data_IF_974448766802
#
_entry.id   IF_974448766802
#
_cell.length_a   1.000
_cell.length_b   1.000
_cell.length_c   1.000
_cell.angle_alpha   90.00
_cell.angle_beta   90.00
_cell.angle_gamma   90.00
#
_symmetry.space_group_name_H-M   'P 1'
#
loop_
_entity.id
_entity.type
_entity.pdbx_description
1 polymer ?
#
# COMPACT_ATOMS: atom_id res chain seq x y z
N UNK A 1 12.59 -11.43 -11.88
CA UNK A 1 12.25 -11.77 -10.81
C UNK A 1 10.40 -11.41 -10.73
N UNK A 2 9.92 -12.05 -9.25
CA UNK A 2 9.28 -12.03 -8.76
C UNK A 2 8.49 -11.11 -7.45
N UNK A 3 7.66 -9.87 -7.58
CA UNK A 3 7.42 -9.52 -6.52
C UNK A 3 5.84 -9.67 -6.27
N UNK A 4 5.46 -10.34 -4.49
CA UNK A 4 4.10 -10.02 -4.58
C UNK A 4 4.13 -9.83 -3.04
N UNK A 5 3.14 -9.73 -2.45
CA UNK A 5 2.27 -9.77 -1.20
C UNK A 5 2.62 -8.56 -0.10
N UNK A 6 3.40 -7.45 -0.99
CA UNK A 6 3.26 -5.94 -0.72
C UNK A 6 3.03 -5.16 -1.79
N UNK A 7 2.85 -4.13 -1.75
CA UNK A 7 2.75 -3.28 -2.90
C UNK A 7 4.18 -3.37 -3.47
N UNK A 8 5.15 -3.58 -4.76
CA UNK A 8 6.28 -2.46 -4.96
C UNK A 8 6.04 -1.24 -5.39
N UNK A 9 7.33 -0.26 -5.11
CA UNK A 9 7.54 1.01 -6.11
C UNK A 9 7.44 0.99 -7.38
N UNK A 10 6.54 1.72 -8.34
CA UNK A 10 6.72 1.60 -9.42
C UNK A 10 8.25 2.03 -10.36
N UNK A 11 8.81 3.05 -9.26
CA UNK A 11 10.40 3.60 -9.54
C UNK A 11 11.27 2.31 -10.01
N UNK A 12 11.13 1.57 -8.06
CA UNK A 12 12.08 0.89 -8.10
C UNK A 12 11.78 -0.54 -9.02
N UNK A 13 10.81 -0.55 -9.48
CA UNK A 13 9.94 -1.90 -10.40
C UNK A 13 10.83 -1.53 -12.05
N UNK A 14 10.99 -0.17 -12.29
CA UNK A 14 11.76 0.76 -13.68
C UNK A 14 13.00 0.47 -13.40
N UNK A 15 13.19 0.99 -12.39
CA UNK A 15 15.22 0.67 -12.00
C UNK A 15 15.36 -0.42 -12.34
N UNK A 16 14.77 -1.99 -11.81
CA UNK A 16 15.16 -3.05 -12.02
C UNK A 16 15.26 -3.29 -13.50
N UNK A 17 14.13 -3.10 -14.06
CA UNK A 17 13.93 -3.19 -15.68
C UNK A 17 15.27 -2.51 -16.34
N UNK A 18 15.77 -1.44 -15.77
CA UNK A 18 16.86 -0.70 -16.61
C UNK A 18 18.11 -1.37 -16.28
N UNK A 19 18.10 -2.33 -15.29
CA UNK A 19 18.84 -2.88 -15.29
C UNK A 19 19.13 -4.41 -15.93
N UNK A 20 18.36 -4.80 -16.34
CA UNK A 20 17.79 -5.51 -17.63
C UNK A 20 17.16 -7.05 -16.26
N UNK A 21 16.21 -6.73 -15.82
CA UNK A 21 15.55 -7.71 -14.70
C UNK A 21 14.23 -7.04 -15.32
N UNK A 22 13.47 -8.55 -15.58
CA UNK A 22 12.09 -8.38 -15.68
C UNK A 22 11.91 -8.58 -14.33
N UNK A 23 10.66 -7.34 -14.14
CA UNK A 23 9.84 -7.71 -12.66
C UNK A 23 8.75 -7.92 -13.26
N UNK A 24 7.94 -8.79 -12.31
CA UNK A 24 6.91 -9.59 -12.61
C UNK A 24 5.62 -9.03 -11.24
N UNK A 25 4.86 -7.96 -10.97
CA UNK A 25 4.39 -7.95 -10.12
C UNK A 25 2.72 -8.94 -10.30
N UNK A 26 2.70 -9.50 -8.65
CA UNK A 26 1.51 -9.99 -9.18
C UNK A 26 0.35 -10.03 -7.49
N UNK A 27 -0.46 -10.04 -7.68
CA UNK A 27 -1.74 -10.12 -6.96
C UNK A 27 -2.57 -11.48 -5.82
N UNK A 28 -2.63 -11.36 -4.60
CA UNK A 28 -3.65 -12.36 -4.27
C UNK A 28 -3.11 -12.66 -2.89
N UNK A 29 -3.77 -13.79 -2.32
CA UNK A 29 -4.24 -13.26 -0.39
C UNK A 29 -3.64 -15.12 -0.56
N UNK A 30 -3.56 -15.02 0.94
CA UNK A 30 -3.84 -16.85 1.09
C UNK A 30 -4.91 -17.49 1.26
N UNK A 31 -6.27 -16.82 1.20
CA UNK A 31 -7.97 -17.10 0.91
C UNK A 31 -8.06 -17.44 -0.47
N UNK A 32 -6.90 -16.86 -1.34
CA UNK A 32 -7.12 -17.00 -3.08
C UNK A 32 -6.00 -18.03 -3.27
N UNK A 33 -5.48 -18.89 -2.55
CA UNK A 33 -4.27 -19.87 -2.71
C UNK A 33 -3.47 -19.71 -4.42
N UNK A 34 -2.63 -18.93 -3.72
CA UNK A 34 -2.98 -17.61 -3.48
C UNK A 34 -3.01 -16.41 -4.54
N UNK A 35 -2.99 -17.08 -5.72
CA UNK A 35 -3.08 -15.39 -7.19
C UNK A 35 -4.26 -15.42 -7.83
N UNK A 36 -4.84 -14.20 -8.21
CA UNK A 36 -5.44 -13.42 -8.32
C UNK A 36 -5.05 -12.69 -9.82
N UNK A 37 -3.80 -11.92 -9.33
CA UNK A 37 -3.79 -11.73 -11.01
C UNK A 37 -2.04 -11.78 -11.18
N UNK A 38 -1.34 -11.52 -12.30
CA UNK A 38 -0.32 -11.38 -12.26
C UNK A 38 0.36 -10.64 -13.56
N UNK A 39 1.43 -10.07 -13.67
CA UNK A 39 1.95 -9.34 -15.06
C UNK A 39 2.61 -10.33 -16.28
N UNK A 40 2.35 -10.28 -16.85
CA UNK A 40 2.11 -11.15 -18.26
C UNK A 40 3.65 -10.83 -18.86
N UNK A 41 4.68 -11.92 -18.66
CA UNK A 41 5.68 -11.27 -19.62
C UNK A 41 5.68 -10.77 -20.40
N UNK A 42 6.56 -9.40 -20.85
CA UNK A 42 6.55 -8.81 -22.22
C UNK A 42 5.66 -8.14 -22.41
N UNK A 43 4.40 -7.99 -21.51
CA UNK A 43 3.90 -6.95 -21.41
C UNK A 43 3.15 -6.41 -19.84
N UNK A 44 4.48 -6.31 -18.86
CA UNK A 44 4.20 -5.65 -17.93
C UNK A 44 3.73 -4.34 -17.63
N UNK A 45 3.22 -4.10 -16.51
CA UNK A 45 2.91 -2.52 -16.02
C UNK A 45 3.45 -2.93 -14.98
N UNK A 46 4.37 -1.87 -14.51
CA UNK A 46 5.19 -1.82 -13.03
C UNK A 46 3.96 -0.96 -12.28
N UNK A 47 2.90 -0.20 -12.56
CA UNK A 47 1.69 0.57 -11.68
C UNK A 47 0.57 -0.52 -11.65
N UNK A 48 0.90 -1.49 -11.99
CA UNK A 48 -0.19 -3.12 -11.92
C UNK A 48 0.07 -4.10 -11.78
N UNK A 49 -0.55 -4.70 -10.84
CA UNK A 49 -0.14 -6.48 -10.46
C UNK A 49 -0.71 -7.20 -11.98
N UNK A 50 -0.86 -6.82 -13.21
CA UNK A 50 -1.50 -7.49 -14.00
C UNK A 50 -2.72 -7.97 -14.27
N UNK A 51 -2.91 -8.83 -15.18
CA UNK A 51 -4.51 -9.42 -15.90
C UNK A 51 -4.54 -10.57 -14.81
N UNK A 52 -5.83 -10.26 -15.00
CA UNK A 52 -6.68 -11.84 -13.90
C UNK A 52 -6.14 -13.35 -14.95
N UNK A 53 -5.93 -14.28 -13.67
CA UNK A 53 -5.28 -15.01 -14.12
C UNK A 53 -6.88 -15.87 -15.05
N UNK A 54 -6.97 -17.43 -15.69
CA UNK A 54 -7.45 -18.00 -16.30
C UNK A 54 -8.48 -18.74 -14.92
N UNK A 55 -10.37 -18.00 -15.30
CA UNK A 55 -10.75 -18.94 -14.18
C UNK A 55 -11.03 -18.44 -13.01
N UNK A 56 -10.80 -17.29 -12.68
CA UNK A 56 -10.72 -16.36 -11.53
C UNK A 56 -12.02 -15.13 -12.43
N UNK A 57 -12.83 -14.58 -11.28
CA UNK A 57 -13.57 -13.59 -12.02
C UNK A 57 -13.36 -12.79 -10.42
N UNK A 58 -13.18 -11.26 -11.09
CA UNK A 58 -13.11 -9.98 -9.92
C UNK A 58 -14.60 -9.27 -10.35
N UNK A 59 -15.14 -8.72 -9.42
CA UNK A 59 -15.83 -7.77 -9.66
C UNK A 59 -15.28 -7.04 -8.52
N UNK A 60 -15.94 -5.42 -8.61
CA UNK A 60 -15.82 -4.19 -7.76
C UNK A 60 -17.42 -3.62 -7.12
N UNK A 61 -17.00 -3.31 -5.95
CA UNK A 61 -17.92 -2.74 -5.35
C UNK A 61 -18.02 -1.52 -5.71
N UNK A 62 -19.12 -0.28 -5.30
CA UNK A 62 -19.27 0.87 -5.53
C UNK A 62 -18.27 1.53 -4.63
N UNK A 63 -17.40 0.95 -3.37
CA UNK A 63 -16.45 1.59 -3.01
C UNK A 63 -15.18 1.09 -2.98
N UNK A 64 -14.94 0.61 -4.29
CA UNK A 64 -13.74 -0.03 -5.00
C UNK A 64 -13.48 -1.25 -4.16
N UNK A 65 -14.06 -1.79 -3.27
CA UNK A 65 -13.34 -3.15 -3.22
C UNK A 65 -13.01 -4.28 -3.96
N UNK A 66 -12.39 -5.16 -4.23
CA UNK A 66 -11.96 -6.00 -5.19
C UNK A 66 -12.88 -7.47 -4.40
N UNK A 67 -13.52 -7.61 -5.09
CA UNK A 67 -14.07 -9.35 -4.52
C UNK A 67 -13.77 -10.25 -5.60
N UNK A 68 -13.46 -11.66 -5.34
CA UNK A 68 -12.54 -12.22 -6.32
C UNK A 68 -13.92 -13.87 -6.14
N UNK A 69 -14.06 -14.53 -6.86
CA UNK A 69 -14.59 -15.95 -7.08
C UNK A 69 -13.94 -16.76 -8.38
N UNK A 70 -13.82 -17.96 -7.84
CA UNK A 70 -12.88 -18.91 -8.39
C UNK A 70 -12.62 -20.17 -7.65
N UNK A 71 -11.89 -21.16 -8.36
CA UNK A 71 -11.48 -22.47 -7.47
C UNK A 71 -10.43 -22.00 -7.05
N UNK A 72 -9.66 -21.39 -6.64
CA UNK A 72 -8.72 -20.46 -5.82
C UNK A 72 -9.50 -19.94 -4.52
N UNK A 73 -10.58 -19.83 -4.75
CA UNK A 73 -11.12 -19.14 -3.34
C UNK A 73 -11.26 -20.34 -2.22
N UNK A 74 -10.89 -20.12 -0.71
CA UNK A 74 -10.80 -20.86 0.15
C UNK A 74 -11.88 -21.48 0.31
N UNK A 75 -12.25 -22.39 0.76
CA UNK A 75 -13.69 -23.30 1.24
C UNK A 75 -13.75 -21.91 2.50
N UNK A 76 -13.06 -21.72 3.63
CA UNK A 76 -13.05 -21.17 4.75
C UNK A 76 -12.25 -21.01 5.77
N UNK A 77 -12.52 -20.32 6.27
CA UNK A 77 -11.49 -20.06 7.97
C UNK A 77 -11.56 -21.70 8.96
N UNK A 78 -10.44 -22.39 9.08
CA UNK A 78 -10.61 -23.55 9.96
C UNK A 78 -11.06 -23.33 11.40
N UNK A 79 -12.32 -24.25 11.37
CA UNK A 79 -13.49 -24.04 12.84
C UNK A 79 -13.72 -22.84 12.94
N UNK A 80 -13.65 -21.78 12.04
CA UNK A 80 -14.29 -20.39 12.12
C UNK A 80 -15.17 -19.99 10.76
N UNK A 81 -16.59 -20.50 11.19
CA UNK A 81 -17.97 -20.38 10.00
C UNK A 81 -18.05 -18.95 10.23
N UNK A 82 -18.60 -18.07 10.74
CA UNK A 82 -19.05 -17.14 11.20
C UNK A 82 -17.66 -15.91 10.50
N UNK A 83 -16.31 -16.16 10.77
CA UNK A 83 -15.59 -15.60 10.05
C UNK A 83 -15.46 -15.73 8.63
N UNK A 84 -15.78 -16.76 8.08
CA UNK A 84 -16.09 -17.33 6.84
C UNK A 84 -17.00 -16.70 6.21
N UNK A 85 -18.20 -16.68 7.10
CA UNK A 85 -19.63 -16.37 6.43
C UNK A 85 -19.46 -14.40 6.46
N UNK A 86 -18.44 -13.82 6.95
CA UNK A 86 -18.33 -12.76 7.09
C UNK A 86 -17.48 -12.22 5.75
N UNK A 87 -16.87 -12.64 5.19
CA UNK A 87 -15.84 -12.97 3.67
C UNK A 87 -16.18 -13.10 2.84
N UNK A 88 -16.97 -14.03 2.96
CA UNK A 88 -17.36 -15.17 1.78
C UNK A 88 -19.35 -15.48 1.67
N UNK A 89 -19.64 -14.23 0.65
CA UNK A 89 -21.10 -14.19 0.12
C UNK A 89 -21.74 -15.36 0.27
N UNK A 90 -23.15 -14.86 -0.18
CA UNK A 90 -24.02 -16.44 -0.54
C UNK A 90 -23.59 -16.57 -2.14
N UNK A 91 -23.58 -15.82 -2.37
CA UNK A 91 -23.27 -16.09 -4.09
C UNK A 91 -21.58 -16.42 -4.74
N UNK A 92 -20.83 -17.08 -3.15
CA UNK A 92 -19.48 -17.07 -3.72
C UNK A 92 -18.22 -16.10 -3.89
N UNK A 93 -18.57 -15.06 -3.75
CA UNK A 93 -17.58 -14.04 -3.86
C UNK A 93 -16.84 -13.42 -2.25
N UNK A 94 -15.82 -13.60 -2.63
CA UNK A 94 -14.70 -13.14 -1.28
C UNK A 94 -14.61 -11.91 -1.52
N UNK A 95 -14.77 -11.43 -0.47
CA UNK A 95 -14.38 -10.17 -0.14
C UNK A 95 -12.73 -10.10 0.32
N UNK A 96 -12.12 -9.21 -0.38
CA UNK A 96 -10.68 -9.45 -0.10
C UNK A 96 -10.15 -7.82 0.52
N UNK A 97 -10.88 -7.18 1.12
CA UNK A 97 -11.01 -5.90 2.13
C UNK A 97 -9.47 -5.04 1.58
N UNK A 98 -9.24 -5.30 -0.05
CA UNK A 98 -8.57 -4.16 -0.83
C UNK A 98 -9.43 -4.06 -1.90
N UNK A 99 -9.04 -2.33 -2.05
CA UNK A 99 -9.78 -1.11 -2.63
C UNK A 99 -9.07 -1.61 -4.17
N UNK A 100 -9.29 -1.36 -5.14
CA UNK A 100 -9.04 -1.78 -6.42
C UNK A 100 -9.82 -1.05 -7.85
N UNK A 101 -9.05 -1.27 -9.07
CA UNK A 101 -10.09 -0.83 -10.44
C UNK A 101 -9.32 -2.04 -11.59
N UNK A 102 -10.01 -2.03 -12.60
CA UNK A 102 -9.38 -2.36 -13.93
C UNK A 102 -9.04 -0.98 -14.52
N UNK A 103 -8.00 -1.16 -15.46
CA UNK A 103 -7.59 -0.10 -16.55
C UNK A 103 -7.09 -1.38 -17.68
N UNK A 104 -7.73 -1.17 -18.66
CA UNK A 104 -8.12 -1.91 -19.65
C UNK A 104 -8.29 -3.89 -18.86
N UNK A 105 -7.13 -4.16 -19.39
CA UNK A 105 -6.89 -5.54 -18.84
C UNK A 105 -5.88 -5.63 -17.29
N UNK A 106 -5.84 -4.40 -17.19
CA UNK A 106 -4.66 -4.50 -15.60
C UNK A 106 -5.80 -4.32 -14.50
N UNK A 107 -5.55 -5.10 -13.38
CA UNK A 107 -5.51 -4.77 -12.12
C UNK A 107 -4.57 -4.07 -11.01
N UNK A 108 -5.33 -2.86 -10.58
CA UNK A 108 -4.81 -1.88 -9.99
C UNK A 108 -5.01 -2.20 -8.28
N UNK A 109 -3.81 -2.16 -7.32
CA UNK A 109 -4.67 -2.70 -6.28
C UNK A 109 -4.17 -1.14 -5.94
N UNK A 110 -5.37 -0.33 -4.83
CA UNK A 110 -5.23 0.85 -4.04
C UNK A 110 -4.65 0.57 -2.97
N UNK A 111 -5.01 -0.05 -2.27
CA UNK A 111 -4.58 -0.24 -0.73
C UNK A 111 -5.74 -0.94 -0.18
N UNK A 112 -5.35 -0.98 1.62
CA UNK A 112 -6.30 -2.05 2.44
C UNK A 112 -7.33 -0.78 2.42
N UNK A 113 -8.94 -1.44 2.05
CA UNK A 113 -10.39 -0.39 2.61
C UNK A 113 -10.18 -0.28 4.22
N UNK A 114 -9.70 -1.02 4.95
CA UNK A 114 -9.33 -0.42 6.49
C UNK A 114 -8.13 0.39 6.87
N UNK A 115 -7.32 0.23 6.30
CA UNK A 115 -5.95 1.30 6.65
C UNK A 115 -6.25 2.75 5.99
N UNK A 116 -7.53 2.54 5.11
CA UNK A 116 -7.53 4.25 4.54
C UNK A 116 -8.08 5.02 5.46
N UNK A 117 -7.46 6.32 5.81
CA UNK A 117 -7.67 7.24 5.85
C UNK A 117 -9.23 7.94 5.20
N UNK A 118 -10.51 8.03 6.01
CA UNK A 118 -11.59 8.94 5.62
C UNK A 118 -11.59 10.38 6.21
N UNK A 119 -11.02 11.48 5.17
CA UNK A 119 -11.15 12.95 5.89
C UNK A 119 -12.69 13.44 5.84
N UNK A 120 -12.60 14.06 6.68
CA UNK A 120 -13.96 14.81 7.04
C UNK A 120 -14.63 15.60 6.05
N UNK A 121 -14.13 15.69 4.67
CA UNK A 121 -14.70 16.18 3.76
C UNK A 121 -14.72 14.85 2.96
N UNK A 122 -14.99 13.56 3.39
CA UNK A 122 -14.81 12.28 2.94
C UNK A 122 -13.91 11.90 1.42
N UNK A 123 -12.96 12.56 1.62
CA UNK A 123 -11.80 12.35 0.62
C UNK A 123 -11.06 11.22 1.51
N UNK A 124 -10.63 9.68 0.78
CA UNK A 124 -9.88 8.84 0.99
C UNK A 124 -8.65 9.18 0.31
N UNK A 125 -8.12 8.89 1.25
CA UNK A 125 -6.16 8.59 1.52
C UNK A 125 -6.05 7.54 1.54
N UNK A 126 -4.69 7.11 0.97
CA UNK A 126 -4.19 5.78 1.29
C UNK A 126 -3.05 6.40 2.13
N UNK A 127 -2.40 5.88 3.12
CA UNK A 127 -1.74 6.17 4.09
C UNK A 127 -0.40 6.06 3.76
N UNK A 128 -0.07 4.93 2.86
CA UNK A 128 1.19 4.27 2.14
C UNK A 128 2.00 4.86 0.90
N UNK A 129 0.82 5.28 0.45
CA UNK A 129 1.27 6.56 -0.75
C UNK A 129 1.87 7.52 0.15
N UNK A 130 1.82 8.47 0.82
CA UNK A 130 2.32 9.06 1.08
C UNK A 130 3.22 9.10 2.22
N UNK A 131 3.54 7.68 2.80
CA UNK A 131 4.57 7.07 3.69
C UNK A 131 5.56 6.90 2.97
N UNK A 132 5.57 6.13 1.65
CA UNK A 132 6.25 6.35 0.55
C UNK A 132 7.01 7.40 0.12
N UNK A 133 6.61 8.48 -0.30
CA UNK A 133 7.11 9.95 -0.57
C UNK A 133 7.61 10.30 0.51
N UNK A 134 7.45 10.03 2.27
CA UNK A 134 8.12 10.58 2.90
C UNK A 134 9.41 10.12 3.15
N UNK A 135 9.81 8.63 2.50
CA UNK A 135 10.58 8.12 2.98
C UNK A 135 11.64 8.39 1.88
N UNK A 136 11.10 8.58 0.94
CA UNK A 136 12.50 9.16 -0.52
C UNK A 136 12.88 10.55 0.28
N UNK A 137 12.20 11.45 1.25
CA UNK A 137 13.18 12.67 0.76
C UNK A 137 14.53 12.80 2.26
N UNK A 138 14.44 11.54 2.52
CA UNK A 138 15.51 11.52 3.67
C UNK A 138 16.32 10.30 3.90
N UNK A 139 17.42 10.03 4.27
CA UNK A 139 18.02 8.55 4.45
C UNK A 139 18.01 8.94 6.03
N UNK A 140 17.28 9.51 6.84
CA UNK A 140 17.24 9.47 8.29
C UNK A 140 16.25 8.78 8.82
N UNK A 141 15.29 8.42 8.06
CA UNK A 141 14.02 7.49 8.29
C UNK A 141 14.36 6.07 8.40
N UNK A 142 14.25 5.41 9.37
CA UNK A 142 14.31 3.97 9.41
C UNK A 142 12.54 3.17 9.41
N UNK A 143 11.86 3.71 9.51
CA UNK A 143 10.05 3.25 9.65
C UNK A 143 9.44 4.86 9.64
N UNK A 144 8.49 4.69 8.82
CA UNK A 144 7.41 6.13 8.78
C UNK A 144 5.93 5.05 9.13
N UNK A 145 5.04 5.62 9.58
CA UNK A 145 3.44 5.65 9.40
C UNK A 145 2.95 6.88 9.10
N UNK A 146 1.90 7.23 8.48
CA UNK A 146 0.74 7.89 8.19
C UNK A 146 -0.35 7.67 8.83
N UNK A 147 -0.73 8.77 10.09
CA UNK A 147 -2.03 8.09 10.90
C UNK A 147 -3.35 9.44 10.93
N UNK A 148 -4.40 9.48 11.08
CA UNK A 148 -4.97 10.58 11.34
C UNK A 148 -5.27 10.32 12.67
N UNK A 149 -4.79 11.70 13.62
CA UNK A 149 -5.32 12.03 14.81
C UNK A 149 -5.42 13.40 14.79
N UNK A 150 -6.55 13.71 15.70
CA UNK A 150 -7.58 14.73 16.14
C UNK A 150 -7.85 16.00 14.34
N UNK A 151 -8.20 14.74 13.72
CA UNK A 151 -8.88 15.29 12.30
C UNK A 151 -7.42 15.65 11.38
N UNK A 152 -6.78 15.58 11.85
CA UNK A 152 -5.04 16.00 10.71
C UNK A 152 -4.25 14.57 10.69
N UNK A 153 -3.31 15.18 9.54
CA UNK A 153 -2.78 13.89 9.34
C UNK A 153 -1.42 14.23 9.68
N UNK A 154 -0.88 13.26 10.73
CA UNK A 154 0.22 13.12 11.57
C UNK A 154 1.57 12.10 11.25
N UNK A 155 2.76 12.49 11.12
CA UNK A 155 3.77 11.40 10.86
C UNK A 155 4.06 10.74 11.42
N UNK A 156 4.21 9.27 11.61
CA UNK A 156 5.49 8.89 13.34
C UNK A 156 5.88 8.44 12.88
N UNK A 157 7.40 8.94 12.90
CA UNK A 157 8.51 8.37 12.77
C UNK A 157 9.64 7.83 13.78
N UNK A 158 9.81 6.67 13.11
CA UNK A 158 11.26 5.91 13.69
C UNK A 158 12.38 6.37 12.89
N UNK A 159 13.54 7.02 13.32
CA UNK A 159 14.81 7.53 12.58
C UNK A 159 16.01 6.47 12.73
N UNK A 160 16.70 6.52 11.83
CA UNK A 160 18.09 6.30 12.00
C UNK A 160 18.99 7.15 12.75
N UNK A 161 18.60 6.95 14.46
CA UNK A 161 19.41 7.39 15.12
C UNK A 161 21.38 7.46 15.05
N UNK A 162 21.32 6.42 14.63
CA UNK A 162 22.57 5.88 14.37
C UNK A 162 23.40 6.67 13.12
N UNK A 163 22.98 6.85 12.19
CA UNK A 163 23.09 7.41 10.94
C UNK A 163 22.98 8.71 11.31
N UNK A 164 22.01 9.59 12.10
CA UNK A 164 21.98 10.80 12.73
C UNK A 164 23.13 11.59 13.12
N UNK A 165 23.34 10.26 14.05
CA UNK A 165 24.51 10.86 15.24
C UNK A 165 26.19 10.85 14.23
N UNK A 166 26.28 9.87 13.40
CA UNK A 166 27.36 9.77 12.53
C UNK A 166 27.62 11.49 11.39
N UNK A 167 26.63 12.20 11.42
CA UNK A 167 26.75 12.91 10.92
C UNK A 167 26.28 14.31 11.74
N UNK A 168 26.46 14.10 13.13
CA UNK A 168 26.30 15.36 13.53
C UNK A 168 25.08 15.88 14.16
N UNK A 169 24.20 15.35 13.51
CA UNK A 169 22.27 15.74 13.77
C UNK A 169 22.35 15.77 15.48
N UNK A 170 22.21 16.84 16.17
CA UNK A 170 21.69 17.33 17.65
C UNK A 170 20.42 17.26 17.22
N UNK A 171 19.85 18.01 16.98
CA UNK A 171 18.11 18.45 16.81
C UNK A 171 17.68 17.83 15.90
N UNK A 172 17.38 16.40 16.30
CA UNK A 172 16.48 14.78 15.92
C UNK A 172 15.04 15.39 15.12
N UNK A 173 14.05 16.17 15.90
CA UNK A 173 12.87 16.46 15.65
C UNK A 173 12.53 17.81 14.81
N UNK A 174 13.59 18.94 15.14
CA UNK A 174 13.71 19.62 13.62
C UNK A 174 14.22 19.09 12.85
N UNK A 175 15.51 18.78 12.31
CA UNK A 175 15.79 18.23 11.27
C UNK A 175 14.67 16.90 10.24
N UNK A 176 14.24 16.53 11.27
CA UNK A 176 12.80 15.44 10.35
C UNK A 176 11.83 16.18 10.32
N UNK A 177 11.48 17.43 10.91
CA UNK A 177 10.62 18.11 10.67
C UNK A 177 10.89 18.90 9.08
N UNK A 178 11.79 19.44 9.04
CA UNK A 178 12.35 20.04 8.15
C UNK A 178 12.65 19.45 7.04
N UNK A 179 13.09 18.31 6.73
CA UNK A 179 13.30 17.12 5.85
C UNK A 179 12.21 16.67 5.42
N UNK A 180 11.55 16.11 6.43
CA UNK A 180 10.32 15.35 5.67
C UNK A 180 8.75 16.45 5.63
N UNK A 181 8.49 16.86 6.80
CA UNK A 181 7.48 17.72 6.57
C UNK A 181 7.12 19.00 5.76
N UNK A 182 8.48 19.62 5.80
CA UNK A 182 8.40 21.05 5.26
C UNK A 182 8.53 20.66 4.30
N UNK A 183 9.48 19.81 3.40
CA UNK A 183 10.10 19.53 1.77
C UNK A 183 8.18 19.11 1.19
N UNK A 184 7.83 18.10 1.90
CA UNK A 184 6.71 17.31 1.32
C UNK A 184 5.67 18.10 1.41
N UNK A 185 5.27 19.71 2.38
CA UNK A 185 4.07 19.90 2.44
C UNK A 185 4.26 21.05 1.01
N UNK A 186 5.34 21.33 0.58
CA UNK A 186 5.69 22.43 -0.52
C UNK A 186 4.77 22.04 -1.94
N UNK A 187 4.95 20.72 -2.12
CA UNK A 187 4.03 19.91 -3.13
C UNK A 187 2.78 19.27 -3.13
N UNK A 188 2.59 19.22 -2.07
CA UNK A 188 1.50 17.73 -1.25
C UNK A 188 0.32 18.95 -1.65
N UNK A 189 -1.06 18.33 -1.62
CA UNK A 189 -2.14 18.90 -2.16
C UNK A 189 -2.77 19.43 -0.61
N UNK A 190 -3.49 20.48 -0.30
CA UNK A 190 -4.07 20.82 0.93
C UNK A 190 -4.36 19.59 1.70
N UNK A 191 -5.14 19.02 1.00
CA UNK A 191 -5.50 17.62 2.04
C UNK A 191 -5.03 16.48 2.64
N UNK A 192 -3.35 16.72 1.47
CA UNK A 192 -2.50 15.81 1.70
C UNK A 192 -1.21 15.96 2.43
N UNK A 193 -1.46 17.13 3.65
CA UNK A 193 -0.81 18.02 3.88
C UNK A 193 -0.37 17.66 5.77
N UNK A 194 0.62 16.91 5.64
CA UNK A 194 1.19 16.92 6.98
C UNK A 194 1.14 18.05 7.64
N UNK A 195 0.57 17.81 9.34
CA UNK A 195 0.31 18.80 10.24
C UNK A 195 1.71 18.77 11.32
N UNK A 196 1.80 17.13 11.80
CA UNK A 196 2.58 16.99 12.89
C UNK A 196 3.55 15.94 12.74
N UNK A 197 5.10 15.87 13.64
CA UNK A 197 5.57 14.70 13.59
C UNK A 197 5.87 14.41 14.90
N UNK A 198 5.42 12.94 15.02
CA UNK A 198 6.27 12.41 16.31
C UNK A 198 6.95 11.25 15.86
N UNK A 199 8.24 11.14 16.97
CA UNK A 199 9.76 10.94 16.78
C UNK A 199 9.32 9.68 17.76
N UNK A 200 9.40 8.57 17.50
CA UNK A 200 9.58 7.06 18.54
C UNK A 200 10.67 6.53 18.26
N UNK A 201 11.40 5.96 20.35
CA UNK A 201 11.89 5.69 20.07
C UNK A 201 11.76 4.26 20.18
N UNK A 202 12.54 3.29 19.63
CA UNK A 202 12.48 1.91 20.33
C UNK A 202 13.08 1.57 21.98
N UNK A 203 12.20 0.83 22.25
CA UNK A 203 12.21 0.41 23.65
C UNK A 203 13.35 -0.47 24.00
#
# INVERSE_FOLDING_TARGET
MVSGGAKLDSEIGELFETLGFHMIQGYGLTETAPIVSFNVPGRERQDSVGEIIPKVEVKFLEDGEILVRGKNVMQGYYKKPEATKMVIDEEGWFHTGDLGRMEGKHLLVIGRKKDMIVLANGKNINPSDIESELFKLTDFVQDIAVIEYEKKLVAIVYPNFDLMKARGIHNVNETLKWDIIDKYNVSAPSYRKIHDIKVVRKY
#
